data_IF_550268164533
#
_entry.id   IF_550268164533
#
_cell.length_a   1.000
_cell.length_b   1.000
_cell.length_c   1.000
_cell.angle_alpha   90.00
_cell.angle_beta   90.00
_cell.angle_gamma   90.00
#
_symmetry.space_group_name_H-M   'P 1'
#
loop_
_entity.id
_entity.type
_entity.pdbx_description
1 polymer ?
#
# COMPACT_ATOMS: atom_id res chain seq x y z
N UNK A 1 23.30 -6.60 0.55
CA UNK A 1 22.65 -7.28 -0.29
C UNK A 1 21.15 -6.19 -0.85
N UNK A 2 20.91 -6.52 -2.14
CA UNK A 2 20.29 -5.18 -2.53
C UNK A 2 18.62 -5.76 -2.42
N UNK A 3 17.96 -5.14 -1.41
CA UNK A 3 16.07 -5.47 -1.75
C UNK A 3 15.56 -5.20 -2.21
N UNK A 4 14.95 -5.58 -3.15
CA UNK A 4 14.37 -5.41 -4.12
C UNK A 4 12.61 -5.63 -3.50
N UNK A 5 12.40 -4.60 -3.58
CA UNK A 5 10.79 -4.32 -3.42
C UNK A 5 9.78 -4.09 -3.75
N UNK A 6 10.31 -4.38 -4.89
CA UNK A 6 8.71 -4.25 -6.22
C UNK A 6 9.63 -5.23 -7.59
N UNK A 7 8.43 -5.27 -8.08
CA UNK A 7 9.19 -6.32 -9.24
C UNK A 7 9.98 -5.30 -10.26
N UNK A 8 11.26 -5.91 -10.49
CA UNK A 8 12.19 -5.76 -11.42
C UNK A 8 12.34 -4.07 -11.09
N UNK A 9 12.31 -3.51 -9.73
CA UNK A 9 12.80 -2.56 -9.40
C UNK A 9 12.05 -1.56 -10.27
N UNK A 10 10.71 -1.29 -10.21
CA UNK A 10 9.91 -0.66 -11.40
C UNK A 10 9.35 0.80 -10.93
N UNK A 11 9.43 0.55 -8.82
CA UNK A 11 9.37 1.99 -8.48
C UNK A 11 10.28 1.78 -7.65
N UNK A 12 10.95 3.24 -8.46
CA UNK A 12 12.33 3.64 -7.15
C UNK A 12 11.83 4.87 -6.61
N UNK A 13 12.13 4.92 -5.43
CA UNK A 13 12.45 5.55 -4.48
C UNK A 13 13.18 6.57 -4.35
N UNK A 14 13.47 7.56 -4.45
CA UNK A 14 14.84 8.80 -4.12
C UNK A 14 14.43 10.31 -4.11
N UNK A 15 15.64 10.80 -3.62
CA UNK A 15 15.64 12.22 -3.87
C UNK A 15 16.75 12.91 -4.81
N UNK A 16 16.47 13.34 -6.56
CA UNK A 16 16.78 14.35 -7.19
C UNK A 16 17.95 12.83 -7.95
N UNK A 17 17.50 11.36 -8.15
CA UNK A 17 17.87 10.68 -8.63
C UNK A 17 18.96 9.71 -7.50
N UNK A 18 19.37 10.36 -6.64
CA UNK A 18 19.95 9.85 -5.05
C UNK A 18 18.71 8.67 -5.05
N UNK A 19 19.42 7.37 -4.89
CA UNK A 19 18.73 6.23 -3.94
C UNK A 19 18.42 6.88 -2.45
N UNK A 20 17.32 6.53 -2.08
CA UNK A 20 16.31 7.21 -0.49
C UNK A 20 17.00 6.62 0.39
N UNK A 21 17.85 5.49 0.07
CA UNK A 21 18.73 4.75 0.91
C UNK A 21 20.20 5.78 1.68
N UNK A 22 20.19 6.92 0.66
CA UNK A 22 21.62 7.77 0.71
C UNK A 22 21.53 9.13 0.95
N UNK A 23 19.96 9.39 0.69
CA UNK A 23 19.96 10.50 1.02
C UNK A 23 20.61 11.12 2.76
N UNK A 24 21.06 11.97 2.16
CA UNK A 24 21.77 13.01 3.72
C UNK A 24 20.98 14.50 4.15
N UNK A 25 19.66 14.97 3.31
CA UNK A 25 19.21 16.41 3.49
C UNK A 25 17.75 15.82 2.89
N UNK A 26 16.93 16.75 3.80
CA UNK A 26 15.68 17.13 3.73
C UNK A 26 15.02 17.63 2.41
N UNK A 27 15.69 18.40 1.23
CA UNK A 27 15.54 19.53 0.39
C UNK A 27 15.19 18.81 -1.37
N UNK A 28 15.81 17.52 -1.32
CA UNK A 28 15.72 17.13 -2.30
C UNK A 28 14.17 16.48 -2.55
N UNK A 29 13.86 16.41 -3.81
CA UNK A 29 12.61 16.22 -3.99
C UNK A 29 12.60 15.03 -4.33
N UNK A 30 11.39 14.35 -4.11
CA UNK A 30 11.06 12.51 -3.87
C UNK A 30 10.78 12.35 -5.51
N UNK A 31 10.75 11.14 -6.07
CA UNK A 31 10.96 11.44 -7.63
C UNK A 31 10.66 9.73 -7.45
N UNK A 32 9.65 8.82 -8.58
CA UNK A 32 9.34 7.41 -8.79
C UNK A 32 9.59 7.63 -10.04
N UNK A 33 10.38 6.42 -10.08
CA UNK A 33 10.33 6.03 -11.54
C UNK A 33 9.06 4.78 -12.36
N UNK A 34 8.60 4.87 -13.20
CA UNK A 34 7.61 3.92 -13.97
C UNK A 34 8.14 2.55 -14.25
N UNK A 35 8.07 1.31 -13.98
CA UNK A 35 8.27 0.30 -15.08
C UNK A 35 7.77 0.18 -16.21
N UNK A 36 7.97 -0.32 -17.74
CA UNK A 36 7.27 -0.66 -18.73
C UNK A 36 6.17 -2.04 -18.13
N UNK A 37 5.64 -1.88 -18.62
CA UNK A 37 4.29 -2.95 -18.28
C UNK A 37 4.51 -3.85 -19.67
N UNK A 38 4.92 -5.20 -19.15
CA UNK A 38 5.24 -6.29 -20.03
C UNK A 38 4.02 -7.08 -20.72
N UNK A 39 2.88 -6.94 -20.34
CA UNK A 39 1.29 -7.54 -20.91
C UNK A 39 0.59 -6.57 -20.86
N UNK A 40 0.39 -5.38 -21.90
CA UNK A 40 -0.51 -3.70 -21.67
C UNK A 40 -1.77 -4.32 -21.74
N UNK A 41 -2.36 -4.85 -23.13
CA UNK A 41 -3.44 -5.00 -23.72
C UNK A 41 -4.72 -5.42 -23.88
N UNK A 42 -4.58 -6.72 -22.76
CA UNK A 42 -5.27 -7.97 -22.48
C UNK A 42 -5.59 -8.31 -21.25
N UNK A 43 -4.57 -7.30 -19.70
CA UNK A 43 -4.90 -7.62 -18.86
C UNK A 43 -6.12 -7.17 -18.23
N UNK A 44 -7.07 -7.80 -17.54
CA UNK A 44 -8.05 -7.48 -16.43
C UNK A 44 -7.12 -6.70 -14.85
N UNK A 45 -7.46 -6.32 -14.30
CA UNK A 45 -7.18 -5.70 -12.82
C UNK A 45 -7.09 -7.42 -12.05
N UNK A 46 -8.41 -8.32 -12.40
CA UNK A 46 -7.78 -9.62 -11.79
C UNK A 46 -6.21 -10.44 -12.17
N UNK A 47 -6.57 -10.36 -14.02
CA UNK A 47 -5.01 -11.24 -14.25
C UNK A 47 -3.93 -10.32 -14.29
N UNK A 48 -3.80 -9.34 -13.06
CA UNK A 48 -2.69 -8.35 -13.16
C UNK A 48 -1.91 -8.64 -11.55
N UNK A 49 -3.53 -8.81 -10.92
CA UNK A 49 -3.61 -9.06 -9.44
C UNK A 49 -2.71 -10.41 -8.99
N UNK A 50 -3.07 -11.45 -9.61
CA UNK A 50 -2.82 -13.05 -9.93
C UNK A 50 -1.77 -13.07 -10.13
N UNK A 51 -1.07 -12.39 -11.06
CA UNK A 51 0.31 -13.05 -11.44
C UNK A 51 1.22 -11.90 -10.63
N UNK A 52 0.74 -10.81 -9.80
CA UNK A 52 1.71 -10.39 -8.98
C UNK A 52 1.84 -11.40 -7.42
N UNK A 53 0.79 -11.57 -7.63
CA UNK A 53 0.65 -12.33 -6.11
C UNK A 53 1.64 -13.74 -6.56
N UNK A 54 1.70 -14.56 -7.71
CA UNK A 54 2.64 -15.83 -8.20
C UNK A 54 3.92 -14.91 -8.33
N UNK A 55 4.21 -13.79 -8.63
CA UNK A 55 5.69 -13.21 -8.25
C UNK A 55 5.89 -12.99 -7.25
N UNK A 56 5.20 -12.28 -6.42
CA UNK A 56 5.54 -12.24 -4.89
C UNK A 56 5.54 -13.90 -4.03
N UNK A 57 5.08 -14.65 -4.51
CA UNK A 57 5.35 -15.90 -4.02
C UNK A 57 6.57 -16.52 -4.52
N UNK A 58 7.20 -16.32 -5.72
CA UNK A 58 8.11 -16.73 -6.19
C UNK A 58 9.18 -16.35 -6.01
N UNK A 59 9.13 -14.62 -5.26
CA UNK A 59 10.17 -14.01 -4.63
C UNK A 59 10.41 -14.63 -3.38
N UNK A 60 8.92 -14.24 -2.55
CA UNK A 60 9.37 -15.26 -0.91
C UNK A 60 9.89 -16.94 -0.97
N UNK A 61 9.65 -17.47 -1.85
CA UNK A 61 10.37 -18.49 -1.84
C UNK A 61 11.90 -18.63 -2.49
N UNK A 62 11.96 -17.58 -2.90
CA UNK A 62 13.65 -17.49 -3.30
C UNK A 62 14.08 -16.93 -2.14
N UNK A 63 13.89 -16.30 -1.21
CA UNK A 63 14.85 -16.06 0.12
C UNK A 63 14.09 -16.99 1.48
N UNK A 64 13.31 -18.17 1.00
CA UNK A 64 13.40 -19.08 1.81
C UNK A 64 12.12 -18.58 2.79
N UNK A 65 10.98 -17.62 2.67
CA UNK A 65 9.96 -17.12 3.07
C UNK A 65 8.60 -17.71 2.62
N UNK A 66 7.42 -17.38 3.07
CA UNK A 66 6.13 -17.83 2.83
C UNK A 66 5.43 -16.56 3.25
N UNK A 67 4.84 -15.92 1.77
CA UNK A 67 4.00 -14.95 1.89
C UNK A 67 2.74 -14.71 3.20
N UNK A 68 2.81 -13.51 3.59
CA UNK A 68 1.87 -13.12 4.79
C UNK A 68 1.38 -11.74 4.72
N UNK A 69 0.23 -12.14 4.03
CA UNK A 69 -0.67 -10.93 3.99
C UNK A 69 -1.06 -10.71 5.23
N UNK A 70 -1.19 -8.82 5.23
CA UNK A 70 -1.27 -7.99 6.70
C UNK A 70 -2.48 -7.70 6.15
N UNK A 71 -3.61 -8.10 6.84
CA UNK A 71 -5.14 -8.04 6.93
C UNK A 71 -5.95 -7.02 7.77
N UNK A 72 -5.60 -5.67 7.56
CA UNK A 72 -6.48 -5.01 8.15
C UNK A 72 -7.98 -4.72 8.63
N UNK A 73 -8.54 -5.22 7.95
CA UNK A 73 -10.37 -5.25 7.81
C UNK A 73 -10.73 -4.33 6.56
N UNK A 74 -9.35 -4.01 5.70
CA UNK A 74 -10.15 -2.96 4.75
C UNK A 74 -9.93 -3.97 3.21
N UNK A 75 -11.04 -2.92 2.57
CA UNK A 75 -11.31 -3.53 1.28
C UNK A 75 -9.95 -4.18 0.00
N UNK A 76 -8.90 -3.11 0.61
CA UNK A 76 -7.70 -3.36 -0.42
C UNK A 76 -6.96 -4.76 0.37
N UNK A 77 -6.78 -5.19 1.45
CA UNK A 77 -6.63 -6.68 1.73
C UNK A 77 -6.95 -7.26 1.13
N UNK A 78 -8.60 -7.51 1.16
CA UNK A 78 -9.42 -8.30 1.00
C UNK A 78 -9.15 -8.62 -0.98
N UNK A 79 -8.98 -7.43 -1.42
CA UNK A 79 -8.58 -7.99 -2.72
C UNK A 79 -7.36 -8.52 -2.70
N UNK A 80 -6.38 -8.37 -2.15
CA UNK A 80 -5.08 -9.12 -2.06
C UNK A 80 -4.78 -10.55 -1.87
N UNK A 81 -5.75 -11.01 -1.09
CA UNK A 81 -5.94 -12.12 -0.25
C UNK A 81 -6.90 -13.15 -1.45
N UNK A 82 -7.89 -12.42 -2.44
CA UNK A 82 -8.48 -12.83 -3.61
C UNK A 82 -7.41 -12.50 -4.25
N UNK A 83 -6.62 -12.17 -4.71
CA UNK A 83 -5.58 -12.32 -6.15
C UNK A 83 -4.64 -14.10 -5.54
N UNK A 84 -4.16 -13.60 -4.34
CA UNK A 84 -3.42 -14.98 -3.65
C UNK A 84 -4.40 -16.44 -3.79
N UNK A 85 -5.67 -16.72 -3.30
CA UNK A 85 -6.41 -17.51 -3.33
C UNK A 85 -6.69 -17.90 -4.99
N UNK A 86 -6.97 -16.88 -5.68
CA UNK A 86 -7.20 -17.08 -7.04
C UNK A 86 -5.68 -17.92 -7.58
N UNK A 87 -4.50 -17.26 -7.34
CA UNK A 87 -2.97 -17.70 -7.60
C UNK A 87 -2.54 -19.29 -7.79
N UNK A 88 -3.36 -19.85 -6.75
CA UNK A 88 -3.43 -21.21 -6.34
C UNK A 88 -2.32 -21.15 -5.47
N UNK A 89 -1.25 -20.37 -4.43
CA UNK A 89 -0.01 -20.22 -4.38
C UNK A 89 0.05 -20.19 -2.80
N UNK A 90 0.95 -20.76 -1.92
CA UNK A 90 0.26 -20.88 -0.37
C UNK A 90 1.16 -19.44 0.00
N UNK A 91 0.15 -19.20 0.80
CA UNK A 91 0.17 -17.72 1.64
C UNK A 91 -0.25 -18.06 3.57
N UNK A 92 -0.11 -17.15 4.24
CA UNK A 92 -1.23 -17.30 5.71
C UNK A 92 -1.40 -15.31 5.36
N UNK A 93 -2.61 -15.60 6.35
CA UNK A 93 -2.98 -13.99 6.90
C UNK A 93 -2.37 -13.93 8.07
N UNK A 94 -2.59 -12.71 8.43
CA UNK A 94 -2.08 -12.46 9.73
C UNK A 94 -2.66 -10.59 10.39
N UNK A 95 -3.56 -10.33 11.39
CA UNK A 95 -3.93 -9.57 11.41
C UNK A 95 -3.89 -9.34 12.89
N UNK A 96 -3.83 -8.05 13.10
CA UNK A 96 -2.65 -7.20 14.36
C UNK A 96 -4.11 -6.25 14.99
N UNK A 97 -4.08 -7.17 16.38
CA UNK A 97 -5.05 -6.69 17.15
C UNK A 97 -5.19 -5.57 18.05
N UNK A 98 -5.53 -5.01 18.59
CA UNK A 98 -4.98 -3.50 18.95
C UNK A 98 -6.07 -3.91 20.78
N UNK A 99 -5.57 -4.22 21.74
CA UNK A 99 -5.52 -4.29 23.04
C UNK A 99 -5.96 -3.07 23.73
N UNK A 100 -6.99 -2.84 24.44
CA UNK A 100 -8.11 -3.92 24.56
C UNK A 100 -9.23 -3.64 23.13
N UNK A 101 -8.89 -4.36 22.60
CA UNK A 101 -10.01 -4.67 21.20
C UNK A 101 -9.93 -2.85 20.97
N UNK A 102 -9.39 -2.33 20.61
CA UNK A 102 -9.97 -0.64 19.64
C UNK A 102 -10.15 -0.98 19.03
N UNK A 103 -9.63 -2.10 18.09
CA UNK A 103 -10.22 -2.26 16.28
C UNK A 103 -11.13 -3.42 16.23
N UNK A 104 -11.88 -3.59 17.31
CA UNK A 104 -12.74 -4.85 17.11
C UNK A 104 -13.72 -4.68 16.03
N UNK A 105 -13.84 -3.24 15.35
CA UNK A 105 -14.97 -3.29 14.33
C UNK A 105 -13.77 -3.87 12.66
N UNK A 106 -12.53 -3.47 12.70
CA UNK A 106 -11.99 -4.22 11.79
C UNK A 106 -11.81 -5.73 12.30
N UNK A 107 -11.18 -6.12 12.93
CA UNK A 107 -11.50 -7.81 13.15
C UNK A 107 -12.85 -8.44 12.91
N UNK A 108 -13.97 -7.95 13.38
CA UNK A 108 -14.91 -9.07 12.81
C UNK A 108 -15.04 -8.93 11.31
N UNK A 109 -14.65 -8.09 10.39
CA UNK A 109 -14.64 -8.01 9.00
C UNK A 109 -13.26 -9.13 8.50
N UNK A 110 -12.51 -9.35 9.56
CA UNK A 110 -11.46 -10.19 9.28
C UNK A 110 -11.55 -11.65 9.13
N UNK A 111 -12.46 -11.63 10.58
CA UNK A 111 -13.42 -13.06 11.12
C UNK A 111 -14.08 -13.75 9.85
N UNK A 112 -15.18 -12.97 9.92
CA UNK A 112 -15.96 -12.87 8.25
C UNK A 112 -15.33 -13.43 7.48
N UNK A 113 -14.56 -12.48 7.00
CA UNK A 113 -13.81 -12.99 5.18
C UNK A 113 -12.91 -14.19 5.36
N UNK A 114 -12.35 -14.45 6.64
CA UNK A 114 -11.47 -15.67 6.72
C UNK A 114 -12.44 -16.76 6.72
N UNK A 115 -12.98 -16.77 7.97
CA UNK A 115 -14.58 -17.76 7.57
C UNK A 115 -15.31 -18.21 6.32
N UNK A 116 -15.62 -16.82 5.76
CA UNK A 116 -16.24 -17.56 4.24
C UNK A 116 -15.33 -18.35 3.27
N UNK A 117 -13.79 -17.85 3.55
CA UNK A 117 -13.14 -18.13 2.63
C UNK A 117 -12.06 -19.42 3.19
N UNK A 118 -12.31 -19.72 4.50
CA UNK A 118 -11.87 -21.00 5.28
C UNK A 118 -10.18 -20.42 5.38
N UNK A 119 -9.78 -19.65 5.49
CA UNK A 119 -8.23 -19.08 5.72
C UNK A 119 -7.75 -19.36 6.61
N UNK A 120 -6.35 -19.65 7.21
CA UNK A 120 -5.65 -19.88 8.59
C UNK A 120 -5.34 -18.58 8.64
N UNK A 121 -5.75 -18.07 9.83
CA UNK A 121 -5.70 -16.35 10.58
C UNK A 121 -4.82 -16.81 11.45
N UNK A 122 -3.50 -15.56 11.57
CA UNK A 122 -2.51 -15.75 12.48
C UNK A 122 -2.90 -14.55 13.34
N UNK A 123 -3.52 -14.28 14.33
CA UNK A 123 -3.71 -12.91 15.07
C UNK A 123 -2.26 -12.25 16.14
N UNK A 124 -1.45 -11.76 16.20
CA UNK A 124 -1.06 -10.75 16.75
C UNK A 124 -1.62 -9.41 17.51
N UNK A 125 -0.77 -9.25 18.79
CA UNK A 125 -1.82 -8.68 19.57
C UNK A 125 -0.77 -6.93 19.85
N UNK A 126 -1.03 -6.24 20.00
CA UNK A 126 -0.48 -4.94 20.91
C UNK A 126 -1.43 -3.69 21.66
N UNK A 127 -0.52 -3.71 22.60
CA UNK A 127 -1.51 -2.00 23.09
C UNK A 127 -0.87 -0.93 22.86
N UNK A 128 -1.54 -0.38 21.47
CA UNK A 128 -0.75 0.77 20.90
C UNK A 128 -0.57 1.75 21.71
N UNK A 129 -1.58 2.28 22.48
CA UNK A 129 -1.09 3.04 24.16
C UNK A 129 0.54 3.40 24.36
N UNK A 130 0.97 1.35 25.07
CA UNK A 130 2.10 1.21 25.36
C UNK A 130 3.01 1.11 24.49
N UNK A 131 2.92 0.73 23.13
CA UNK A 131 3.61 0.48 22.37
C UNK A 131 4.44 1.88 21.79
N UNK A 132 3.48 2.87 21.57
CA UNK A 132 3.65 4.78 21.32
C UNK A 132 4.87 5.04 22.30
N UNK A 133 4.27 5.08 23.33
CA UNK A 133 5.23 5.23 24.45
C UNK A 133 6.88 5.08 24.88
N UNK A 134 7.16 3.89 23.79
CA UNK A 134 8.33 3.07 24.04
C UNK A 134 9.40 3.97 23.24
N UNK A 135 10.95 4.55 23.81
CA UNK A 135 12.10 5.50 23.19
C UNK A 135 12.22 5.07 21.31
N UNK A 136 12.57 3.77 21.71
CA UNK A 136 12.97 3.06 20.34
C UNK A 136 11.16 3.00 19.49
N UNK A 137 10.75 2.99 19.56
CA UNK A 137 9.76 3.22 18.54
C UNK A 137 9.53 4.59 18.23
N UNK A 138 9.46 5.74 18.88
CA UNK A 138 9.77 6.95 18.21
C UNK A 138 11.06 7.20 17.48
N UNK A 139 12.76 6.73 18.20
CA UNK A 139 13.68 6.79 17.40
C UNK A 139 13.42 6.03 15.68
N UNK A 140 13.20 4.71 15.81
CA UNK A 140 12.95 4.37 14.98
C UNK A 140 11.70 4.55 13.65
N UNK A 141 10.97 5.35 14.18
CA UNK A 141 9.63 6.05 13.30
C UNK A 141 10.29 7.91 12.79
N UNK A 142 11.33 8.41 13.21
CA UNK A 142 12.19 9.41 12.49
C UNK A 142 13.14 8.53 11.15
N UNK A 143 13.61 7.37 11.86
CA UNK A 143 14.57 6.35 10.57
C UNK A 143 13.84 6.05 9.59
N UNK A 144 12.57 5.95 10.10
CA UNK A 144 11.68 5.68 8.73
C UNK A 144 10.49 7.02 8.26
N UNK A 145 11.11 7.64 8.43
CA UNK A 145 10.39 8.82 7.92
C UNK A 145 8.86 9.29 8.13
N UNK A 146 8.57 8.47 9.17
CA UNK A 146 6.79 8.77 9.34
C UNK A 146 6.46 10.10 10.20
N UNK A 147 5.15 10.20 9.32
CA UNK A 147 4.49 11.60 9.53
C UNK A 147 2.79 11.07 10.67
N UNK A 148 2.59 10.17 10.44
CA UNK A 148 1.42 9.69 11.22
C UNK A 148 1.79 8.65 12.13
N UNK A 149 2.05 9.13 13.26
CA UNK A 149 2.61 8.19 14.23
C UNK A 149 2.19 6.48 14.04
N UNK A 150 0.79 6.56 14.39
CA UNK A 150 -0.07 5.04 14.33
C UNK A 150 0.58 4.06 12.94
N UNK A 151 1.21 4.83 12.20
CA UNK A 151 1.70 3.98 10.89
C UNK A 151 2.98 2.54 11.61
N UNK A 152 3.48 2.95 12.70
CA UNK A 152 4.78 2.27 13.40
C UNK A 152 4.09 1.27 13.82
N UNK A 153 2.77 0.33 13.88
CA UNK A 153 2.60 -0.66 14.18
C UNK A 153 2.32 -1.46 13.30
N UNK A 154 2.22 -0.90 11.85
CA UNK A 154 2.28 -1.83 10.63
C UNK A 154 3.97 -2.62 10.56
N UNK A 155 5.06 -1.30 10.95
CA UNK A 155 6.31 -1.70 10.87
C UNK A 155 6.61 -2.56 12.39
N UNK A 156 5.97 -2.87 13.06
CA UNK A 156 5.92 -3.56 14.27
C UNK A 156 5.69 -5.23 13.86
N UNK A 157 4.24 -5.13 13.26
CA UNK A 157 3.88 -6.81 12.33
C UNK A 157 4.63 -6.75 11.47
N UNK A 158 6.08 -6.51 10.64
CA UNK A 158 6.70 -6.40 9.90
C UNK A 158 8.17 -6.95 10.74
N UNK A 159 8.40 -6.10 11.80
CA UNK A 159 9.27 -6.51 12.18
C UNK A 159 9.29 -8.19 13.26
N UNK A 160 8.24 -8.71 13.79
CA UNK A 160 7.71 -9.68 14.29
C UNK A 160 7.77 -10.68 13.43
N UNK A 161 7.23 -10.18 12.34
CA UNK A 161 7.05 -11.92 11.57
C UNK A 161 8.41 -11.97 10.16
N UNK A 162 9.14 -10.52 10.18
CA UNK A 162 9.79 -10.55 9.15
C UNK A 162 11.05 -12.28 9.09
N UNK A 163 10.97 -12.92 10.25
CA UNK A 163 12.31 -14.25 9.88
C UNK A 163 11.30 -15.39 9.43
N UNK A 164 10.25 -15.06 9.67
CA UNK A 164 9.35 -16.47 8.94
C UNK A 164 9.06 -16.06 8.14
N UNK A 165 8.43 -14.81 7.56
CA UNK A 165 7.21 -14.79 6.45
C UNK A 165 7.48 -13.57 5.31
N UNK A 166 7.54 -13.24 4.65
CA UNK A 166 7.57 -12.30 3.56
C UNK A 166 6.23 -11.31 3.84
N UNK A 167 6.27 -10.30 4.12
CA UNK A 167 5.39 -9.51 4.61
C UNK A 167 4.46 -9.09 3.38
N UNK A 168 3.46 -8.76 3.22
CA UNK A 168 2.57 -8.33 2.03
C UNK A 168 1.71 -7.62 2.23
N UNK A 169 1.73 -5.99 1.96
CA UNK A 169 0.63 -5.16 2.69
C UNK A 169 -0.01 -4.77 1.13
N UNK A 170 -0.91 -4.82 1.56
CA UNK A 170 -2.52 -4.58 0.48
C UNK A 170 -2.63 -2.68 0.54
N UNK A 171 -1.20 -1.92 -0.03
CA UNK A 171 -1.58 -0.71 -0.52
C UNK A 171 -1.22 -0.05 -1.61
N UNK A 172 -1.22 1.16 -1.84
CA UNK A 172 -0.84 1.95 -2.97
C UNK A 172 -1.25 1.50 -4.11
N UNK A 173 -2.58 1.59 -4.30
CA UNK A 173 -3.64 2.11 -5.37
C UNK A 173 -3.36 3.43 -5.91
N UNK A 174 -3.23 3.65 -6.83
CA UNK A 174 -3.31 4.92 -7.72
C UNK A 174 -5.05 5.34 -7.51
N UNK A 175 -4.95 7.09 -7.19
CA UNK A 175 -6.24 8.05 -7.20
C UNK A 175 -5.89 8.61 -8.40
N UNK A 176 -7.29 8.96 -9.27
CA UNK A 176 -7.53 9.93 -9.83
C UNK A 176 -8.16 11.27 -9.55
N UNK A 177 -7.28 12.39 -9.88
CA UNK A 177 -8.21 13.75 -9.35
C UNK A 177 -8.46 14.53 -10.81
N UNK A 178 -9.48 14.90 -10.10
CA UNK A 178 -9.80 15.83 -11.68
C UNK A 178 -9.12 16.84 -11.47
N UNK A 179 -8.94 18.09 -12.62
CA UNK A 179 -7.96 18.76 -12.77
C UNK A 179 -8.97 20.36 -13.20
N UNK A 180 -10.03 20.00 -14.16
CA UNK A 180 -10.53 20.88 -14.56
C UNK A 180 -12.37 20.28 -15.04
N UNK A 181 -13.18 20.70 -15.86
CA UNK A 181 -14.53 20.02 -16.47
C UNK A 181 -14.27 19.43 -17.51
N UNK A 182 -13.09 19.07 -18.27
CA UNK A 182 -12.50 18.36 -19.45
C UNK A 182 -12.57 17.00 -19.07
N UNK A 183 -13.51 16.49 -20.18
CA UNK A 183 -12.94 14.82 -20.21
C UNK A 183 -11.64 14.36 -20.18
N UNK A 184 -11.03 13.39 -19.44
CA UNK A 184 -9.77 13.05 -19.11
C UNK A 184 -8.62 13.66 -18.73
N UNK A 185 -9.86 14.93 -18.31
CA UNK A 185 -8.22 15.94 -17.72
C UNK A 185 -8.05 15.31 -16.02
N UNK A 186 -6.94 14.44 -15.80
CA UNK A 186 -7.17 13.67 -14.69
C UNK A 186 -5.11 13.52 -14.51
N UNK A 187 -5.21 13.71 -13.28
CA UNK A 187 -3.91 13.72 -12.63
C UNK A 187 -3.96 12.16 -12.19
N UNK A 188 -2.63 11.35 -12.20
CA UNK A 188 -2.72 10.52 -10.92
C UNK A 188 -2.08 10.98 -9.40
N UNK A 189 -2.72 10.35 -8.79
CA UNK A 189 -2.26 11.19 -7.29
C UNK A 189 -2.22 9.76 -6.80
N UNK A 190 -1.09 9.91 -5.43
CA UNK A 190 -0.51 8.73 -5.13
C UNK A 190 0.11 9.59 -3.62
N UNK A 191 -0.54 8.83 -2.41
CA UNK A 191 -0.14 9.13 -0.94
C UNK A 191 0.80 8.77 -0.85
N UNK A 192 2.09 9.47 -0.94
CA UNK A 192 3.52 9.17 -0.05
C UNK A 192 3.84 8.68 0.90
N UNK A 193 3.25 9.88 1.86
CA UNK A 193 3.31 9.92 3.38
C UNK A 193 2.97 8.76 4.06
N UNK A 194 1.77 7.46 3.60
CA UNK A 194 1.50 6.39 3.95
C UNK A 194 2.53 5.23 3.59
N UNK A 195 2.67 5.66 2.33
CA UNK A 195 3.65 4.41 1.74
C UNK A 195 4.84 4.34 1.78
N UNK A 196 5.74 5.58 1.71
CA UNK A 196 7.24 5.38 1.94
C UNK A 196 8.17 4.88 2.91
N UNK A 197 7.43 5.30 4.16
CA UNK A 197 8.08 4.86 5.98
C UNK A 197 7.76 3.60 5.58
N UNK A 198 7.21 2.25 4.59
CA UNK A 198 6.96 1.13 5.27
C UNK A 198 8.21 0.60 4.00
N UNK A 199 8.17 1.45 3.14
CA UNK A 199 9.46 1.05 1.93
C UNK A 199 10.49 1.36 2.73
N UNK A 200 11.01 2.37 3.75
CA UNK A 200 12.57 3.09 4.30
C UNK A 200 12.28 1.54 5.81
N UNK A 201 11.51 1.35 6.23
CA UNK A 201 11.24 0.63 7.53
C UNK A 201 11.96 -0.40 6.66
N UNK A 202 10.85 -1.13 5.38
CA UNK A 202 11.60 -2.30 5.00
C UNK A 202 13.12 -2.68 4.68
N UNK A 203 13.44 -1.44 3.95
CA UNK A 203 15.15 -1.45 3.52
C UNK A 203 16.02 -1.65 4.75
N UNK A 204 15.50 -0.21 5.33
CA UNK A 204 16.44 0.12 6.59
C UNK A 204 16.77 -1.14 7.49
N UNK A 205 15.75 -2.17 7.72
CA UNK A 205 15.90 -3.59 8.53
C UNK A 205 15.83 -4.52 7.60
N UNK A 206 16.60 -4.63 6.43
CA UNK A 206 16.69 -5.91 5.52
C UNK A 206 15.50 -6.60 5.45
N UNK A 207 14.18 -6.46 5.38
CA UNK A 207 12.96 -6.76 5.95
C UNK A 207 12.56 -6.98 3.91
N UNK A 208 12.73 -8.56 3.64
CA UNK A 208 11.99 -9.07 2.02
C UNK A 208 10.72 -9.02 2.68
N UNK A 209 9.78 -8.14 1.77
CA UNK A 209 8.81 -7.83 1.56
C UNK A 209 8.09 -7.08 0.45
N UNK A 210 6.79 -6.68 -0.05
CA UNK A 210 5.73 -5.99 -0.94
C UNK A 210 5.19 -5.24 0.20
N UNK A 211 5.77 -3.88 0.57
CA UNK A 211 5.59 -2.83 1.28
C UNK A 211 3.64 -2.14 0.31
N UNK A 212 3.99 -2.34 -0.87
CA UNK A 212 2.71 -1.70 -1.84
C UNK A 212 2.61 -2.57 -2.60
N UNK A 213 1.32 -3.57 -2.60
CA UNK A 213 0.27 -4.42 -3.58
C UNK A 213 0.18 -3.97 -5.06
N UNK A 214 -0.44 -2.84 -4.48
CA UNK A 214 -1.11 -2.26 -6.14
C UNK A 214 -0.07 -1.87 -6.59
N UNK A 215 1.72 -2.10 -5.92
CA UNK A 215 2.47 -1.11 -7.04
C UNK A 215 3.77 -2.15 -6.99
N UNK A 216 3.23 -2.92 -6.79
CA UNK A 216 4.07 -4.69 -6.73
C UNK A 216 4.86 -4.25 -8.63
N UNK A 217 3.70 -4.42 -9.05
CA UNK A 217 3.99 -4.64 -10.87
C UNK A 217 3.74 -3.44 -11.53
N UNK A 218 4.42 -2.98 -12.83
CA UNK A 218 3.62 -2.22 -13.40
C UNK A 218 2.32 -2.94 -14.40
N UNK A 219 2.07 -3.54 -14.37
CA UNK A 219 0.62 -3.96 -14.94
C UNK A 219 -0.47 -3.97 -13.86
N UNK A 220 -0.11 -4.30 -12.30
CA UNK A 220 -1.16 -4.14 -11.91
C UNK A 220 -1.68 -2.69 -11.60
N UNK A 221 -0.47 -1.35 -11.35
CA UNK A 221 -0.99 -0.17 -11.66
C UNK A 221 -1.74 0.25 -12.54
N UNK A 222 -1.29 -0.26 -13.89
CA UNK A 222 -1.52 0.42 -14.81
C UNK A 222 -3.13 -0.53 -15.64
N UNK A 223 -3.58 -1.47 -14.88
CA UNK A 223 -4.85 -1.95 -15.00
C UNK A 223 -5.57 -1.70 -14.18
N UNK A 224 -5.25 -0.89 -12.90
CA UNK A 224 -6.25 -0.28 -12.19
C UNK A 224 -6.51 1.52 -12.76
N UNK A 225 -5.46 2.08 -13.11
CA UNK A 225 -5.70 2.97 -13.64
C UNK A 225 -6.45 2.95 -15.07
N UNK A 226 -6.66 2.26 -16.07
CA UNK A 226 -7.19 1.78 -17.22
C UNK A 226 -8.84 0.74 -16.90
N UNK A 227 -9.25 1.10 -15.83
CA UNK A 227 -10.28 0.17 -15.24
C UNK A 227 -11.19 1.09 -15.89
N UNK A 228 -12.31 0.36 -16.44
CA UNK A 228 -13.57 1.49 -17.21
C UNK A 228 -14.23 2.14 -15.87
N UNK A 229 -14.29 1.50 -14.66
CA UNK A 229 -15.52 1.82 -13.47
C UNK A 229 -14.71 3.02 -12.96
N UNK A 230 -13.19 2.92 -13.01
CA UNK A 230 -12.41 4.01 -12.38
C UNK A 230 -12.21 5.43 -13.24
N UNK A 231 -12.41 4.98 -14.94
CA UNK A 231 -12.34 6.43 -15.60
C UNK A 231 -13.60 7.12 -15.81
N UNK A 232 -14.64 5.71 -15.78
CA UNK A 232 -16.04 6.78 -15.62
C UNK A 232 -16.62 7.55 -14.43
N UNK A 233 -16.21 7.24 -13.18
CA UNK A 233 -15.74 7.53 -11.98
C UNK A 233 -15.08 8.82 -11.97
N UNK A 234 -14.01 8.94 -12.29
CA UNK A 234 -12.97 10.02 -12.75
C UNK A 234 -13.83 11.08 -13.76
N UNK A 235 -14.30 11.14 -14.72
CA UNK A 235 -14.86 11.33 -15.32
C UNK A 235 -15.87 12.28 -14.77
N UNK A 236 -17.00 11.77 -13.89
CA UNK A 236 -18.45 12.35 -13.66
C UNK A 236 -17.82 13.50 -12.13
N UNK A 237 -16.45 13.46 -11.98
CA UNK A 237 -16.15 13.95 -10.63
C UNK A 237 -16.57 15.71 -10.80
N UNK A 238 -16.64 16.26 -9.68
CA UNK A 238 -16.26 17.88 -10.03
C UNK A 238 -14.76 18.06 -9.94
N UNK A 239 -13.92 19.24 -10.70
CA UNK A 239 -12.89 19.42 -10.10
C UNK A 239 -12.40 19.62 -8.80
N UNK A 240 -11.04 19.31 -8.81
CA UNK A 240 -10.83 19.48 -7.67
C UNK A 240 -10.64 18.65 -6.60
N UNK A 241 -11.99 17.38 -7.29
CA UNK A 241 -12.20 16.25 -6.19
C UNK A 241 -11.48 14.92 -6.67
N UNK A 242 -10.61 14.18 -6.02
CA UNK A 242 -10.36 12.96 -5.81
C UNK A 242 -10.91 11.35 -6.02
N UNK A 243 -11.29 10.33 -7.08
CA UNK A 243 -11.73 8.49 -6.58
C UNK A 243 -11.55 8.54 -5.73
N UNK A 244 -12.61 8.37 -4.99
CA UNK A 244 -12.24 7.79 -2.90
C UNK A 244 -12.47 6.69 -2.68
N UNK A 245 -12.81 6.16 -1.71
CA UNK A 245 -12.93 4.63 -1.34
C UNK A 245 -14.00 3.85 -1.80
N UNK A 246 -15.25 4.72 -2.00
CA UNK A 246 -16.47 4.11 -2.88
C UNK A 246 -15.86 3.80 -4.33
N UNK A 247 -15.29 4.36 -5.10
CA UNK A 247 -14.81 4.25 -6.36
C UNK A 247 -14.09 2.63 -6.60
N UNK A 248 -13.72 2.13 -5.25
CA UNK A 248 -12.65 0.89 -4.98
C UNK A 248 -13.37 -0.25 -5.22
N UNK A 249 -14.88 0.04 -4.25
CA UNK A 249 -15.43 -1.24 -4.12
C UNK A 249 -16.08 -1.46 -5.61
N UNK A 250 -16.62 -0.73 -6.35
CA UNK A 250 -17.58 -1.06 -7.70
C UNK A 250 -16.20 -2.13 -8.48
N UNK A 251 -15.07 -1.24 -8.42
CA UNK A 251 -13.21 -2.22 -9.30
C UNK A 251 -13.35 -3.11 -8.49
N UNK A 252 -13.20 -3.34 -7.31
CA UNK A 252 -12.76 -4.77 -6.67
C UNK A 252 -13.86 -6.04 -6.99
N UNK A 253 -15.45 -5.60 -6.65
CA UNK A 253 -16.38 -6.59 -7.06
C UNK A 253 -16.14 -7.04 -8.81
N UNK A 254 -15.47 -5.88 -9.59
CA UNK A 254 -15.69 -6.28 -11.36
C UNK A 254 -14.78 -7.08 -10.87
N UNK A 255 -13.56 -6.84 -10.67
CA UNK A 255 -12.43 -8.25 -10.90
C UNK A 255 -12.07 -9.40 -9.86
N UNK A 256 -13.17 -9.49 -9.02
CA UNK A 256 -12.93 -10.28 -7.99
C UNK A 256 -14.62 -10.97 -7.49
N UNK A 257 -15.59 -10.99 -8.61
CA UNK A 257 -17.00 -11.12 -7.90
C UNK A 257 -17.32 -12.66 -7.43
N UNK A 258 -16.32 -13.28 -7.38
CA UNK A 258 -16.90 -14.57 -6.58
C UNK A 258 -16.41 -14.21 -4.98
N UNK A 259 -16.10 -13.34 -4.59
CA UNK A 259 -15.89 -12.69 -3.25
C UNK A 259 -16.89 -11.85 -2.59
N UNK A 260 -17.31 -12.34 -1.53
CA UNK A 260 -18.57 -11.27 -0.61
C UNK A 260 -17.87 -9.84 -0.05
N UNK A 261 -17.53 -8.79 -1.06
CA UNK A 261 -16.71 -7.82 -0.52
C UNK A 261 -18.18 -7.11 0.00
N UNK A 262 -17.98 -6.02 0.78
CA UNK A 262 -19.04 -5.25 1.67
C UNK A 262 -18.38 -4.01 1.74
N UNK A 263 -19.59 -3.12 1.16
CA UNK A 263 -19.33 -1.54 1.62
C UNK A 263 -19.43 -1.57 3.12
N UNK A 264 -18.25 -1.33 3.36
CA UNK A 264 -18.48 -0.75 5.25
C UNK A 264 -17.49 0.55 4.97
N UNK A 265 -17.66 1.35 6.43
CA UNK A 265 -17.41 2.38 7.14
C UNK A 265 -16.09 1.51 7.72
N UNK A 266 -14.76 2.53 7.39
CA UNK A 266 -13.43 1.36 7.59
C UNK A 266 -13.54 2.68 9.30
N UNK A 267 -12.77 1.88 10.45
CA UNK A 267 -12.47 1.84 11.87
C UNK A 267 -11.21 1.27 11.64
N UNK A 268 -10.31 2.44 12.48
CA UNK A 268 -8.49 2.28 12.82
C UNK A 268 -8.32 2.08 14.04
N UNK A 269 -9.14 1.77 14.60
CA UNK A 269 -9.07 1.51 16.19
C UNK A 269 -8.36 3.12 16.88
N UNK A 270 -7.90 3.89 16.28
CA UNK A 270 -6.97 5.12 16.49
C UNK A 270 -8.16 5.98 17.25
N UNK A 271 -8.92 5.94 17.03
CA UNK A 271 -10.54 6.73 17.16
C UNK A 271 -10.80 6.65 18.78
N UNK A 272 -10.24 5.56 19.23
CA UNK A 272 -10.38 5.49 20.82
C UNK A 272 -8.98 5.32 21.33
N UNK A 273 -8.53 6.08 20.92
CA UNK A 273 -6.55 6.20 21.57
C UNK A 273 -6.79 7.67 21.81
N UNK A 274 -6.43 8.07 23.18
CA UNK A 274 -6.82 9.40 23.30
C UNK A 274 -6.25 10.62 22.27
N UNK A 275 -6.55 11.47 21.73
CA UNK A 275 -6.57 12.13 20.71
C UNK A 275 -5.42 13.16 21.38
N UNK A 276 -5.11 13.35 22.24
CA UNK A 276 -4.19 14.02 22.92
C UNK A 276 -2.64 13.74 22.77
N UNK A 277 -2.71 12.23 22.79
CA UNK A 277 -1.75 11.05 22.90
C UNK A 277 -1.17 11.52 21.52
N UNK A 278 -2.17 10.87 20.45
CA UNK A 278 -1.60 11.14 19.09
C UNK A 278 -1.29 11.95 18.64
N UNK A 279 -2.10 13.28 19.20
CA UNK A 279 -1.61 14.89 17.71
C UNK A 279 -0.47 15.13 18.81
N UNK A 280 0.14 14.37 20.68
CA UNK A 280 1.27 15.34 20.46
C UNK A 280 2.40 14.25 20.25
N UNK A 281 2.17 13.06 19.67
CA UNK A 281 3.29 12.25 19.02
C UNK A 281 3.30 12.77 17.64
N UNK A 282 2.11 13.22 16.87
CA UNK A 282 2.26 13.46 15.70
C UNK A 282 3.01 14.56 14.81
N UNK A 283 2.82 15.83 16.06
CA UNK A 283 3.77 17.06 16.16
C UNK A 283 5.16 17.40 16.65
N UNK A 284 5.60 16.24 17.38
CA UNK A 284 6.31 15.36 17.60
C UNK A 284 7.29 14.93 16.60
N UNK A 285 7.14 13.83 16.00
CA UNK A 285 7.58 13.32 15.05
C UNK A 285 7.49 14.05 13.62
N UNK A 286 6.75 15.15 13.01
CA UNK A 286 6.74 16.02 12.08
C UNK A 286 7.97 16.56 11.94
N UNK A 287 8.54 17.36 13.26
CA UNK A 287 9.70 17.98 13.40
C UNK A 287 10.94 17.14 13.53
N UNK A 288 10.96 16.04 13.29
CA UNK A 288 11.49 15.36 12.65
C UNK A 288 12.10 14.60 11.57
N UNK A 289 10.64 14.63 10.84
CA UNK A 289 10.63 13.88 9.37
C UNK A 289 10.08 14.67 8.40
N UNK A 290 10.71 14.38 7.00
CA UNK A 290 10.17 15.26 6.29
C UNK A 290 9.40 15.07 5.33
N UNK A 291 8.74 16.02 5.01
CA UNK A 291 7.95 16.09 4.27
C UNK A 291 8.01 17.56 3.45
N UNK A 292 8.81 17.37 2.30
CA UNK A 292 8.61 19.01 1.44
C UNK A 292 6.41 18.81 1.25
N UNK A 293 6.64 19.91 0.77
CA UNK A 293 4.99 20.39 0.67
C UNK A 293 4.06 19.33 -0.19
N UNK A 294 4.43 18.53 -0.74
CA UNK A 294 4.17 16.97 -1.40
C UNK A 294 4.27 16.11 -1.18
N UNK A 295 3.54 15.54 0.09
CA UNK A 295 2.85 14.32 0.39
C UNK A 295 2.14 13.45 -0.96
N UNK A 296 2.29 13.90 -2.01
CA UNK A 296 1.73 13.50 -2.96
C UNK A 296 2.65 13.64 -4.16
N UNK A 297 2.63 12.55 -4.88
CA UNK A 297 3.16 12.79 -6.19
C UNK A 297 1.90 13.00 -7.48
N UNK A 298 1.82 13.65 -8.35
CA UNK A 298 1.21 13.80 -9.30
C UNK A 298 1.62 13.86 -10.29
N UNK A 299 0.99 12.94 -11.27
CA UNK A 299 1.69 12.68 -12.86
C UNK A 299 0.23 12.60 -13.70
N UNK A 300 0.30 13.14 -14.65
CA UNK A 300 -0.59 13.49 -15.95
C UNK A 300 -0.96 12.41 -16.45
N UNK A 301 -2.54 11.95 -16.20
CA UNK A 301 -2.61 10.50 -16.68
C UNK A 301 -2.07 10.08 -17.77
N UNK A 302 -2.41 10.63 -18.50
CA UNK A 302 -2.34 10.42 -19.77
C UNK A 302 -0.38 9.66 -20.29
N UNK A 303 0.39 11.00 -19.90
CA UNK A 303 1.32 11.00 -19.64
C UNK A 303 2.17 9.81 -19.26
N UNK A 304 1.31 9.07 -17.98
CA UNK A 304 1.80 8.23 -17.35
C UNK A 304 1.33 6.72 -17.63
N UNK A 305 0.48 6.72 -18.83
CA UNK A 305 -0.42 5.62 -19.31
C UNK A 305 0.33 5.01 -20.35
N UNK A 306 1.13 6.37 -21.07
CA UNK A 306 2.52 6.38 -22.22
C UNK A 306 3.49 5.66 -21.62
N UNK A 307 4.10 5.87 -20.61
CA UNK A 307 5.57 5.85 -20.07
C UNK A 307 5.11 4.16 -19.52
N UNK A 308 3.84 3.65 -18.56
CA UNK A 308 4.01 2.36 -18.56
C UNK A 308 3.74 1.75 -19.68
N UNK A 309 3.03 1.88 -21.07
CA UNK A 309 3.11 1.01 -22.04
C UNK A 309 4.43 1.29 -23.17
N UNK A 310 5.15 2.00 -22.92
CA UNK A 310 6.05 2.38 -24.29
C UNK A 310 7.34 2.99 -23.53
N UNK A 311 7.79 2.87 -22.66
CA UNK A 311 8.85 3.35 -21.37
C UNK A 311 9.23 4.72 -21.58
N UNK A 312 9.96 5.36 -21.44
CA UNK A 312 10.88 6.39 -22.02
C UNK A 312 11.22 6.58 -22.73
N UNK A 313 11.75 5.97 -23.97
CA UNK A 313 11.83 6.28 -25.64
C UNK A 313 10.93 6.86 -26.32
N UNK A 314 9.93 7.82 -25.93
CA UNK A 314 8.87 8.29 -26.63
C UNK A 314 8.45 9.65 -26.17
N UNK A 315 9.82 10.42 -26.15
CA UNK A 315 9.61 11.82 -25.84
C UNK A 315 10.76 12.33 -26.57
#
# INVERSE_FOLDING_TARGET
MNIELTYNNHFVWGYNQIPWTKRERLYDRFFSTYGKAECVTSWTLRDACIDAARKICKKAKSVGKKPMIFYSGGLDSEVVIAAFLQSGEDFTVAHLKYTPELNYHDSEWVYRFCRLNNLDLKEYEVDPIDYFLKPEVFDQAVKDNIKHFEMVLVNHLMDITKNDYYPVLGNGEPYLFKIDNEKNSHWVFRELEYMMPWYFHAFNNNIHSCPGFFQYTPEVMLSFLLDPTMIKLANNMLPGKITSRTSKFGIYTNAFPEYEFQPRRKYTGYEYIPRNTLNTLNQKICSYTFYDKHSYEEIEYNKLIKLMRYGNSST
#
